data_IF_142115906598
#
_entry.id   IF_142115906598
#
_cell.length_a   1.000
_cell.length_b   1.000
_cell.length_c   1.000
_cell.angle_alpha   90.00
_cell.angle_beta   90.00
_cell.angle_gamma   90.00
#
_symmetry.space_group_name_H-M   'P 1'
#
loop_
_entity.id
_entity.type
_entity.pdbx_description
1 polymer ?
#
# COMPACT_ATOMS: atom_id res chain seq x y z
N UNK A 1 -5.22 6.03 2.33
CA UNK A 1 -4.44 7.22 2.29
C UNK A 1 -4.73 8.08 3.52
N UNK A 2 -4.21 8.39 4.52
CA UNK A 2 -4.88 8.93 5.48
C UNK A 2 -3.74 10.15 6.39
N UNK A 3 -4.44 10.92 7.04
CA UNK A 3 -4.09 12.29 7.52
C UNK A 3 -3.33 12.95 6.49
N UNK A 4 -2.40 14.03 7.36
CA UNK A 4 -1.50 15.06 6.66
C UNK A 4 -0.56 14.36 5.63
N UNK A 5 0.13 13.04 6.52
CA UNK A 5 1.25 12.40 5.03
C UNK A 5 0.47 11.90 3.90
N UNK A 6 -1.08 10.94 4.05
CA UNK A 6 -1.44 10.60 2.90
C UNK A 6 -1.56 11.57 1.68
N UNK A 7 -2.28 13.12 2.24
CA UNK A 7 -2.41 13.89 1.33
C UNK A 7 -1.14 14.40 0.67
N UNK A 8 -0.07 14.46 1.42
CA UNK A 8 1.44 15.01 0.38
C UNK A 8 1.55 13.92 -0.13
N UNK A 9 1.37 12.35 -0.01
CA UNK A 9 1.86 11.14 -0.58
C UNK A 9 0.95 11.54 -2.29
N UNK A 10 -0.36 12.09 -2.31
CA UNK A 10 -1.58 11.78 -3.57
C UNK A 10 -0.89 13.16 -3.90
N UNK A 11 -0.44 14.37 -3.45
CA UNK A 11 -0.25 15.66 -4.48
C UNK A 11 1.34 15.26 -5.19
N UNK A 12 2.04 14.68 -4.08
CA UNK A 12 3.12 13.34 -4.82
C UNK A 12 3.10 13.14 -6.11
N UNK A 13 2.28 11.90 -6.24
CA UNK A 13 1.59 11.01 -7.27
C UNK A 13 1.02 11.80 -8.23
N UNK A 14 0.10 13.01 -8.05
CA UNK A 14 -0.52 14.33 -9.12
C UNK A 14 0.56 15.01 -9.42
N UNK A 15 1.61 15.50 -8.86
CA UNK A 15 2.68 16.20 -9.39
C UNK A 15 3.88 15.46 -10.34
N UNK A 16 3.67 14.07 -9.91
CA UNK A 16 4.56 13.16 -10.63
C UNK A 16 3.87 12.32 -12.11
N UNK A 17 2.41 12.93 -12.43
CA UNK A 17 1.62 12.82 -13.61
C UNK A 17 1.29 11.18 -13.57
N UNK A 18 1.15 10.68 -11.93
CA UNK A 18 0.91 9.33 -11.73
C UNK A 18 -0.57 9.35 -11.69
N UNK A 19 -1.60 8.68 -12.53
CA UNK A 19 -2.90 8.29 -11.76
C UNK A 19 -2.84 7.32 -10.92
N UNK A 20 -3.46 8.43 -10.10
CA UNK A 20 -3.56 6.84 -8.59
C UNK A 20 -5.46 7.64 -8.18
N UNK A 21 -5.58 6.54 -7.45
CA UNK A 21 -7.09 6.26 -6.81
C UNK A 21 -6.68 5.80 -5.56
N UNK A 22 -6.59 6.59 -4.65
CA UNK A 22 -6.31 6.47 -3.29
C UNK A 22 -7.87 6.38 -2.40
N UNK A 23 -7.68 4.83 -1.33
CA UNK A 23 -8.60 4.67 -0.64
C UNK A 23 -8.60 5.79 0.58
N UNK A 24 -9.41 6.63 1.46
CA UNK A 24 -9.25 7.20 2.34
C UNK A 24 -9.29 6.47 3.55
N UNK A 25 -8.48 6.33 4.36
CA UNK A 25 -8.48 5.61 5.94
C UNK A 25 -8.19 6.63 6.83
N UNK A 26 -8.76 6.07 8.19
CA UNK A 26 -8.70 7.14 9.50
C UNK A 26 -7.43 6.78 10.18
N UNK A 27 -6.19 6.07 9.85
CA UNK A 27 -5.17 5.87 10.34
C UNK A 27 -4.14 6.52 9.61
N UNK A 28 -2.90 7.28 10.09
CA UNK A 28 -1.75 8.24 9.01
C UNK A 28 -1.13 7.29 8.40
N UNK A 29 -0.96 7.78 6.90
CA UNK A 29 0.03 6.85 5.90
C UNK A 29 1.47 7.29 7.12
N UNK A 30 1.75 6.32 7.04
CA UNK A 30 3.26 5.64 8.04
C UNK A 30 4.06 6.52 7.10
N UNK A 31 5.32 7.27 7.86
CA UNK A 31 6.92 7.31 6.78
C UNK A 31 7.99 6.21 7.27
N UNK A 32 8.71 6.31 6.01
CA UNK A 32 10.18 5.30 6.53
C UNK A 32 11.28 6.67 6.48
N UNK A 33 12.41 6.33 6.90
CA UNK A 33 13.67 7.05 7.36
C UNK A 33 14.78 6.23 6.97
N UNK A 34 15.29 6.77 5.60
CA UNK A 34 16.82 6.16 4.94
C UNK A 34 17.97 7.62 5.77
N UNK A 35 19.00 6.76 6.31
CA UNK A 35 19.85 7.38 6.91
C UNK A 35 21.05 6.87 5.70
N UNK A 36 21.32 7.46 5.35
CA UNK A 36 23.26 7.79 4.57
C UNK A 36 23.98 8.01 5.31
N UNK A 37 24.90 6.98 5.88
CA UNK A 37 26.39 8.00 6.29
C UNK A 37 27.19 8.42 5.38
N UNK A 38 27.25 9.21 5.86
CA UNK A 38 28.79 10.20 4.68
C UNK A 38 29.96 9.81 4.48
N UNK A 39 30.44 8.90 5.76
CA UNK A 39 31.57 8.43 6.52
C UNK A 39 32.11 7.11 5.33
N UNK A 40 31.06 5.61 5.74
CA UNK A 40 31.32 4.76 5.28
C UNK A 40 30.23 4.40 3.96
N UNK A 41 29.27 5.26 3.56
CA UNK A 41 28.34 4.65 2.82
C UNK A 41 27.24 3.85 3.24
N UNK A 42 26.83 3.49 4.33
CA UNK A 42 26.42 2.75 4.56
C UNK A 42 24.73 3.34 4.62
N UNK A 43 23.78 2.64 4.67
CA UNK A 43 22.08 2.94 4.65
C UNK A 43 21.63 1.93 5.65
N UNK A 44 21.08 3.11 6.47
CA UNK A 44 19.83 2.43 7.40
C UNK A 44 18.75 2.80 7.63
N UNK A 45 18.16 1.67 7.42
CA UNK A 45 16.46 1.53 7.38
C UNK A 45 15.46 2.01 8.59
N UNK A 46 14.87 2.88 8.89
CA UNK A 46 13.65 2.61 9.70
C UNK A 46 12.48 2.79 9.32
N UNK A 47 11.80 1.34 9.42
CA UNK A 47 10.39 1.48 8.59
C UNK A 47 9.77 1.11 9.90
N UNK A 48 8.38 2.12 10.07
CA UNK A 48 7.80 2.27 10.91
C UNK A 48 6.86 1.09 10.53
N UNK A 49 5.81 0.13 11.31
CA UNK A 49 4.66 -0.78 10.93
C UNK A 49 3.59 0.40 9.90
N UNK A 50 2.86 -0.04 9.56
CA UNK A 50 1.63 0.59 8.60
C UNK A 50 0.70 0.61 9.24
N UNK A 51 -0.14 1.81 9.09
CA UNK A 51 -1.87 1.76 9.57
C UNK A 51 -2.29 0.75 9.96
N UNK A 52 -3.14 0.47 10.74
CA UNK A 52 -3.83 -0.16 11.06
C UNK A 52 -5.17 0.07 9.89
N UNK A 53 -5.76 -0.85 8.84
CA UNK A 53 -6.88 -0.19 8.47
C UNK A 53 -8.04 -1.43 8.96
N UNK A 54 -9.34 -0.93 9.13
CA UNK A 54 -10.32 -1.84 9.29
C UNK A 54 -10.83 -2.28 8.25
N UNK A 55 -11.80 -3.47 8.52
CA UNK A 55 -12.46 -4.40 7.42
C UNK A 55 -13.57 -3.42 6.32
N UNK A 56 -13.99 -2.31 6.79
CA UNK A 56 -14.86 -1.84 5.51
C UNK A 56 -13.78 -0.61 4.90
N UNK A 57 -12.46 -0.31 5.33
CA UNK A 57 -12.02 0.47 4.48
C UNK A 57 -11.18 -0.73 3.28
N UNK A 58 -10.62 -1.66 4.27
CA UNK A 58 -10.19 -2.75 3.10
C UNK A 58 -11.41 -3.26 2.05
N UNK A 59 -13.03 -3.58 2.24
CA UNK A 59 -13.80 -3.91 1.60
C UNK A 59 -14.02 -2.36 0.53
N UNK A 60 -13.72 -1.15 0.96
CA UNK A 60 -13.92 -0.32 0.16
C UNK A 60 -12.85 -1.14 -1.00
N UNK A 61 -11.82 -0.57 -0.67
CA UNK A 61 -10.35 -0.89 -1.31
C UNK A 61 -10.56 -2.39 -2.68
N UNK A 62 -11.22 -3.22 -2.03
CA UNK A 62 -11.64 -4.30 -2.86
C UNK A 62 -12.48 -4.03 -3.74
N UNK A 63 -13.39 -3.29 -3.57
CA UNK A 63 -14.66 -2.60 -4.31
C UNK A 63 -14.04 -2.29 -5.67
N UNK A 64 -12.90 -0.40 -5.37
CA UNK A 64 -12.72 0.20 -6.53
C UNK A 64 -11.74 -1.01 -7.00
N UNK A 65 -10.78 -1.82 -6.75
CA UNK A 65 -10.28 -2.76 -7.59
C UNK A 65 -11.02 -3.63 -8.45
N UNK A 66 -12.58 -3.75 -7.96
CA UNK A 66 -13.65 -4.89 -8.75
C UNK A 66 -14.13 -4.08 -9.98
N UNK A 67 -14.48 -2.83 -9.59
CA UNK A 67 -14.93 -1.43 -10.96
C UNK A 67 -13.51 -1.15 -11.51
N UNK A 68 -12.37 -1.21 -11.47
CA UNK A 68 -11.59 -0.82 -11.89
C UNK A 68 -11.53 -1.77 -13.26
N UNK A 69 -11.46 -2.88 -13.09
CA UNK A 69 -11.56 -4.02 -13.33
C UNK A 69 -10.31 -4.03 -14.56
N UNK A 70 -9.55 -4.41 -14.21
CA UNK A 70 -7.90 -4.25 -14.43
C UNK A 70 -7.34 -5.36 -15.39
N UNK A 71 -7.04 -5.44 -16.52
CA UNK A 71 -6.48 -6.35 -17.50
C UNK A 71 -5.13 -7.03 -16.73
N UNK A 72 -4.59 -6.27 -15.88
CA UNK A 72 -3.85 -7.06 -14.53
C UNK A 72 -3.70 -6.12 -13.43
N UNK A 73 -3.80 -6.94 -12.32
CA UNK A 73 -3.61 -6.47 -11.41
C UNK A 73 -2.10 -6.92 -10.47
N UNK A 74 -1.36 -5.73 -10.08
CA UNK A 74 -0.11 -6.20 -9.68
C UNK A 74 -0.48 -5.77 -7.86
N UNK A 75 -0.47 -6.56 -7.38
CA UNK A 75 -0.60 -6.43 -5.84
C UNK A 75 1.41 -6.72 -5.19
N UNK A 76 1.73 -5.88 -4.63
CA UNK A 76 3.28 -5.39 -4.26
C UNK A 76 3.27 -4.47 -2.59
N UNK A 77 3.94 -5.78 -1.81
CA UNK A 77 4.58 -5.10 -0.28
C UNK A 77 3.53 -6.22 0.61
N UNK A 78 3.89 -5.94 1.73
CA UNK A 78 3.18 -6.81 2.95
C UNK A 78 1.72 -6.17 3.24
N UNK A 79 0.58 -7.20 3.69
CA UNK A 79 -0.18 -6.65 4.10
C UNK A 79 -0.12 -5.78 5.10
N UNK A 80 -0.86 -4.28 5.16
CA UNK A 80 -1.17 -3.23 6.28
C UNK A 80 -1.85 -4.43 7.20
N UNK A 81 -1.41 -4.03 8.85
CA UNK A 81 -2.46 -4.58 10.43
C UNK A 81 -3.65 -4.21 10.03
N UNK A 82 -4.68 -5.52 10.32
CA UNK A 82 -6.14 -5.36 10.33
C UNK A 82 -6.67 -5.56 8.89
N UNK A 83 -5.88 -5.98 7.71
CA UNK A 83 -6.28 -6.27 6.78
C UNK A 83 -6.26 -8.26 6.92
N UNK A 84 -7.45 -8.73 6.35
CA UNK A 84 -7.72 -10.12 6.33
C UNK A 84 -6.01 -10.77 5.68
N UNK A 85 -5.56 -11.86 6.28
CA UNK A 85 -4.48 -12.82 5.98
C UNK A 85 -4.47 -13.37 4.42
N UNK A 86 -5.91 -13.74 3.77
CA UNK A 86 -6.00 -14.04 2.57
C UNK A 86 -6.16 -12.91 1.42
N UNK A 87 -6.07 -11.59 2.13
CA UNK A 87 -6.73 -10.21 1.71
C UNK A 87 -6.51 -10.16 -0.02
N UNK A 88 -4.87 -11.18 -0.62
CA UNK A 88 -4.75 -10.69 -1.59
C UNK A 88 -4.68 -11.87 -2.55
N UNK A 89 -5.38 -12.87 -1.94
CA UNK A 89 -5.55 -14.58 -2.74
C UNK A 89 -6.79 -13.96 -3.25
N UNK A 90 -8.31 -13.19 -2.12
CA UNK A 90 -9.34 -12.80 -2.65
C UNK A 90 -9.05 -11.05 -3.63
N UNK A 91 -8.21 -10.93 -3.75
CA UNK A 91 -8.14 -9.77 -5.20
C UNK A 91 -7.62 -10.60 -6.19
N UNK A 92 -6.84 -11.44 -6.36
CA UNK A 92 -6.17 -12.09 -7.18
C UNK A 92 -7.11 -13.03 -7.92
N UNK A 93 -8.42 -13.55 -7.10
CA UNK A 93 -8.79 -15.18 -7.72
C UNK A 93 -9.74 -14.93 -9.10
N UNK A 94 -9.41 -15.58 -10.20
CA UNK A 94 -9.80 -15.65 -11.62
C UNK A 94 -9.12 -14.17 -12.38
N UNK A 95 -8.20 -13.54 -11.80
CA UNK A 95 -7.75 -12.43 -12.74
C UNK A 95 -6.17 -13.05 -12.87
N UNK A 96 -5.71 -12.30 -13.86
CA UNK A 96 -4.35 -11.98 -14.68
C UNK A 96 -3.63 -11.19 -13.68
N UNK A 97 -2.55 -12.35 -12.45
CA UNK A 97 -2.01 -10.82 -11.38
C UNK A 97 -0.48 -11.29 -11.56
N UNK A 98 -0.09 -10.05 -10.65
CA UNK A 98 1.55 -10.64 -10.05
C UNK A 98 1.50 -10.18 -8.64
N UNK A 99 1.81 -11.22 -7.59
CA UNK A 99 2.17 -10.94 -6.29
C UNK A 99 3.55 -10.92 -6.34
N UNK A 100 3.94 -9.79 -5.32
CA UNK A 100 5.20 -9.97 -4.64
C UNK A 100 5.03 -8.76 -3.27
N UNK A 101 5.21 -10.40 -2.40
CA UNK A 101 4.73 -9.85 -0.96
C UNK A 101 5.67 -10.68 -0.10
N UNK A 102 5.48 -10.82 1.01
CA UNK A 102 6.23 -11.48 2.16
C UNK A 102 5.79 -11.84 3.60
N UNK A 103 5.89 -12.53 4.16
CA UNK A 103 5.36 -12.51 5.53
C UNK A 103 3.71 -13.60 5.18
N UNK A 104 2.94 -13.62 6.01
CA UNK A 104 1.92 -14.46 6.08
C UNK A 104 0.36 -14.33 5.07
N UNK A 105 0.66 -13.19 3.95
CA UNK A 105 0.43 -13.34 2.93
C UNK A 105 1.19 -14.31 1.50
N UNK A 106 2.43 -14.75 1.53
CA UNK A 106 2.50 -15.88 0.61
C UNK A 106 2.35 -17.17 0.84
#
# INVERSE_FOLDING_TARGET
AGGPTGSALAVELGAAGLAAELVPIGGETRRTTTVLSAVDGSVTLFNEPGPAVTAMEWALLTERVRRRDPEVLVCSGSLPPGAPPDGYARLIEGRKSVLDTSGPAL
#
